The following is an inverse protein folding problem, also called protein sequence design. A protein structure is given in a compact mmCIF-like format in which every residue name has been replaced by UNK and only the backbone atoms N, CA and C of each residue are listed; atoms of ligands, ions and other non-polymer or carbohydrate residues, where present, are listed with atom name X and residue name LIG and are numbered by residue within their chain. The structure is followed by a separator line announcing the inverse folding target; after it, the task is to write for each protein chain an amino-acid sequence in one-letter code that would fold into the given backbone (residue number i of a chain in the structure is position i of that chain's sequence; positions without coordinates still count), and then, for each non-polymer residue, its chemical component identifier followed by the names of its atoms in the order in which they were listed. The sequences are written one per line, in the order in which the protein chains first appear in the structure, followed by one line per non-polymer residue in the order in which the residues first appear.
data_IF_204542204809
#
_entry.id   IF_204542204809
#
_cell.length_a   1.000
_cell.length_b   1.000
_cell.length_c   1.000
_cell.angle_alpha   90.00
_cell.angle_beta   90.00
_cell.angle_gamma   90.00
#
_symmetry.space_group_name_H-M   'P 1'
#
loop_
_entity.id
_entity.type
_entity.pdbx_description
1 polymer ?
#
# COMPACT_ATOMS: atom_id res chain seq x y z
N UNK A 1 19.64 5.57 -2.72
CA UNK A 1 19.00 4.00 -2.50
C UNK A 1 18.53 3.80 -4.09
N UNK A 2 18.62 2.71 -4.24
CA UNK A 2 17.93 2.63 -5.38
C UNK A 2 16.65 1.79 -4.98
N UNK A 3 15.85 2.45 -5.35
CA UNK A 3 13.73 2.37 -5.25
C UNK A 3 13.82 1.25 -6.49
N UNK A 4 12.85 1.15 -5.94
CA UNK A 4 12.22 -0.56 -6.99
C UNK A 4 10.94 -0.09 -7.59
N UNK A 5 10.29 -0.12 -8.64
CA UNK A 5 9.34 0.28 -9.27
C UNK A 5 8.04 -0.83 -9.69
N UNK A 6 7.49 -0.97 -8.99
CA UNK A 6 6.00 -2.12 -9.83
C UNK A 6 5.11 -0.92 -11.13
N UNK A 7 4.62 -1.64 -11.89
CA UNK A 7 3.64 -1.35 -12.81
C UNK A 7 2.13 -1.88 -12.44
N UNK A 8 1.98 -2.28 -11.53
CA UNK A 8 1.01 -3.10 -10.70
C UNK A 8 0.90 -3.76 -9.41
N UNK A 9 -0.06 -3.63 -8.64
CA UNK A 9 -0.22 -4.71 -7.26
C UNK A 9 -0.57 -6.12 -7.51
N UNK A 10 0.43 -6.84 -8.02
CA UNK A 10 0.96 -8.07 -8.39
C UNK A 10 0.84 -8.36 -6.80
N UNK A 11 1.20 -10.37 -7.09
CA UNK A 11 1.81 -10.86 -6.17
C UNK A 11 3.28 -10.44 -5.69
N UNK A 12 4.06 -10.20 -6.42
CA UNK A 12 5.61 -9.74 -6.09
C UNK A 12 5.79 -8.42 -5.54
N UNK A 13 4.88 -7.37 -6.00
CA UNK A 13 4.78 -6.17 -5.75
C UNK A 13 4.55 -6.06 -4.17
N UNK A 14 3.16 -7.13 -3.63
CA UNK A 14 2.79 -7.68 -2.57
C UNK A 14 3.47 -8.35 -1.44
N UNK A 15 4.49 -8.89 -2.05
CA UNK A 15 5.92 -9.45 -1.45
C UNK A 15 6.97 -8.46 -1.00
N UNK A 16 7.32 -7.49 -1.92
CA UNK A 16 7.99 -6.48 -1.61
C UNK A 16 7.90 -5.58 -1.01
N UNK A 17 6.57 -5.40 -0.67
CA UNK A 17 6.09 -4.52 0.63
C UNK A 17 5.81 -4.76 1.84
N UNK A 18 5.49 -6.30 2.18
CA UNK A 18 5.76 -7.19 2.71
C UNK A 18 7.31 -7.26 3.69
N UNK A 19 8.05 -7.39 2.93
CA UNK A 19 9.75 -7.34 3.40
C UNK A 19 9.84 -5.68 3.57
N UNK A 20 9.31 -4.80 3.24
CA UNK A 20 9.45 -3.57 3.30
C UNK A 20 9.28 -3.27 4.70
N UNK A 21 8.55 -3.68 5.01
CA UNK A 21 7.63 -3.06 6.69
C UNK A 21 7.95 -5.07 7.60
N UNK A 22 8.57 -5.50 7.04
CA UNK A 22 9.00 -6.43 7.55
C UNK A 22 7.67 -7.49 8.57
N UNK A 23 6.58 -7.16 7.35
CA UNK A 23 4.86 -7.98 8.14
C UNK A 23 4.60 -8.86 6.76
N UNK A 24 3.99 -10.18 7.52
CA UNK A 24 3.56 -11.10 6.83
C UNK A 24 2.21 -10.17 5.97
N UNK A 25 2.01 -10.55 4.48
CA UNK A 25 0.28 -10.13 4.20
C UNK A 25 -0.26 -11.11 4.48
N UNK A 26 -1.31 -10.97 5.32
CA UNK A 26 -2.84 -11.93 5.31
C UNK A 26 -3.42 -11.49 3.83
N UNK A 27 -4.29 -13.00 3.59
CA UNK A 27 -5.20 -12.91 2.46
C UNK A 27 -6.97 -12.55 3.38
N UNK A 28 -7.07 -11.99 2.78
CA UNK A 28 -8.93 -11.71 3.26
C UNK A 28 -9.95 -12.45 2.91
N UNK A 29 -11.00 -12.47 3.56
CA UNK A 29 -11.86 -13.49 3.08
C UNK A 29 -12.41 -13.31 2.01
N UNK A 30 -12.47 -12.36 1.36
CA UNK A 30 -13.05 -11.83 -0.04
C UNK A 30 -12.12 -11.47 -0.88
N UNK A 31 -12.67 -11.81 -2.08
CA UNK A 31 -11.55 -12.01 -3.21
C UNK A 31 -12.60 -11.48 -4.55
N UNK A 32 -12.63 -9.99 -4.26
CA UNK A 32 -13.15 -9.21 -5.81
C UNK A 32 -12.61 -10.00 -7.33
N UNK A 33 -13.69 -9.99 -7.85
CA UNK A 33 -13.10 -11.09 -9.12
C UNK A 33 -12.40 -12.31 -9.23
N UNK A 34 -12.27 -12.85 -8.34
CA UNK A 34 -11.61 -14.36 -7.93
C UNK A 34 -10.19 -13.87 -7.76
N UNK A 35 -10.13 -12.55 -7.12
CA UNK A 35 -8.42 -12.05 -6.64
C UNK A 35 -8.67 -12.01 -5.26
N UNK A 36 -7.15 -12.58 -4.83
CA UNK A 36 -7.14 -12.46 -3.44
C UNK A 36 -6.54 -10.87 -3.13
N UNK A 37 -7.01 -10.54 -1.48
CA UNK A 37 -7.12 -8.98 -1.28
C UNK A 37 -6.20 -9.41 -0.03
N UNK A 38 -4.53 -8.52 0.12
CA UNK A 38 -4.05 -8.79 0.87
C UNK A 38 -4.04 -7.37 2.14
N UNK A 39 -3.98 -8.20 3.50
CA UNK A 39 -3.48 -7.06 4.43
C UNK A 39 -2.52 -7.19 5.04
N UNK A 40 -2.21 -5.85 5.69
CA UNK A 40 -0.60 -5.68 6.56
C UNK A 40 -0.99 -4.66 7.63
N UNK A 41 -0.85 -5.51 8.51
CA UNK A 41 -1.21 -4.55 10.05
C UNK A 41 0.25 -4.31 10.10
N UNK A 42 0.36 -2.84 10.08
CA UNK A 42 1.61 -2.11 10.80
C UNK A 42 2.03 -1.96 11.95
N UNK A 43 3.22 -2.54 12.48
CA UNK A 43 3.33 -1.96 13.90
C UNK A 43 4.05 -0.41 14.28
N UNK A 44 3.74 0.26 13.10
CA UNK A 44 4.86 2.04 13.41
C UNK A 44 4.56 2.57 14.29
N UNK A 45 5.25 3.97 14.73
CA UNK A 45 4.80 4.65 16.01
C UNK A 45 3.41 5.17 15.40
N UNK A 46 2.71 5.46 16.51
CA UNK A 46 1.68 6.05 16.65
C UNK A 46 0.37 4.96 15.80
N UNK A 47 -0.61 4.35 15.89
CA UNK A 47 -1.67 3.63 16.02
C UNK A 47 -1.59 2.99 14.87
N UNK A 48 -1.87 1.50 14.93
CA UNK A 48 -1.56 0.59 13.96
C UNK A 48 -2.13 0.86 12.73
N UNK A 49 -1.25 0.99 11.80
CA UNK A 49 -1.58 1.37 10.49
C UNK A 49 -1.91 -0.20 9.30
N UNK A 50 -3.43 -0.16 9.24
CA UNK A 50 -3.76 -0.98 7.91
C UNK A 50 -3.40 -0.93 6.34
N UNK A 51 -2.90 -1.77 6.16
CA UNK A 51 -2.90 -1.69 4.59
C UNK A 51 -3.49 -3.13 4.16
N UNK A 52 -4.62 -2.32 2.87
CA UNK A 52 -5.09 -3.05 2.30
C UNK A 52 -4.87 -2.75 0.96
N UNK A 53 -4.43 -4.21 0.12
CA UNK A 53 -4.28 -4.17 -1.26
C UNK A 53 -5.20 -4.80 -2.18
N UNK A 54 -5.57 -4.29 -2.79
CA UNK A 54 -7.14 -4.39 -3.82
C UNK A 54 -6.24 -4.69 -5.23
N UNK A 55 -5.28 -5.68 -5.83
CA UNK A 55 -4.93 -6.01 -7.25
C UNK A 55 -5.85 -6.47 -8.24
N UNK A 56 -7.10 -7.16 -7.72
CA UNK A 56 -7.82 -6.42 -8.96
C UNK A 56 -8.55 -5.44 -9.31
N UNK A 57 -8.52 -4.91 -8.37
CA UNK A 57 -9.31 -3.46 -8.45
C UNK A 57 -8.07 -2.42 -8.44
N UNK A 58 -7.20 -2.48 -8.79
CA UNK A 58 -5.61 -1.62 -8.72
C UNK A 58 -6.02 -0.10 -8.01
N UNK A 59 -6.12 -1.03 -6.33
CA UNK A 59 -6.66 -0.44 -5.12
C UNK A 59 -5.84 0.01 -4.37
N UNK A 60 -5.31 0.81 -3.54
CA UNK A 60 -4.75 0.81 -2.00
C UNK A 60 -6.03 1.35 -1.16
N UNK A 61 -6.29 1.10 0.29
CA UNK A 61 -6.58 1.53 1.25
C UNK A 61 -5.40 1.67 2.73
N UNK A 62 -5.45 2.82 3.47
CA UNK A 62 -4.36 2.70 4.07
C UNK A 62 -5.87 3.24 5.16
N UNK A 63 -5.69 2.58 6.30
CA UNK A 63 -6.70 2.62 7.92
C UNK A 63 -5.98 3.00 8.50
N UNK A 64 -5.66 3.93 9.76
CA UNK A 64 -5.01 4.36 10.74
C UNK A 64 -6.76 3.55 12.11
N UNK A 65 -5.73 3.15 13.24
CA UNK A 65 -6.61 2.64 14.16
C UNK A 65 -8.40 3.62 14.80
N UNK A 66 -7.50 4.94 14.68
CA UNK A 66 -8.39 6.40 15.44
C UNK A 66 -9.18 6.68 13.83
N UNK A 67 -9.85 6.42 13.07
CA UNK A 67 -11.01 7.09 12.60
C UNK A 67 -10.23 7.82 10.82
N UNK A 68 -9.26 7.81 10.50
CA UNK A 68 -8.64 8.16 9.54
C UNK A 68 -8.50 6.99 8.28
N UNK A 69 -9.15 7.36 7.25
CA UNK A 69 -8.83 6.19 6.07
C UNK A 69 -8.29 6.66 4.85
N UNK A 70 -7.56 6.32 4.42
CA UNK A 70 -7.27 6.89 2.47
C UNK A 70 -7.07 5.94 1.58
N UNK A 71 -7.66 6.35 0.71
CA UNK A 71 -8.22 5.21 -0.37
C UNK A 71 -7.39 5.86 -1.73
N UNK A 72 -6.76 5.05 -2.14
CA UNK A 72 -6.00 5.58 -3.57
C UNK A 72 -6.41 4.35 -4.48
N UNK A 73 -7.14 4.94 -5.49
CA UNK A 73 -7.74 4.16 -6.89
C UNK A 73 -6.63 4.48 -8.31
N UNK A 74 -7.43 3.62 -8.85
CA UNK A 74 -6.65 3.63 -9.96
C UNK A 74 -5.16 3.45 -9.79
N UNK A 75 -4.73 2.63 -9.09
CA UNK A 75 -3.04 2.78 -9.10
C UNK A 75 -2.20 1.83 -10.15
N UNK A 76 -1.31 3.17 -10.74
CA UNK A 76 -0.81 2.40 -11.66
C UNK A 76 0.86 2.80 -11.72
N UNK A 77 1.51 2.83 -10.72
CA UNK A 77 2.92 2.69 -10.38
C UNK A 77 3.45 2.92 -9.14
N UNK A 78 4.31 1.85 -8.13
CA UNK A 78 4.50 1.90 -6.77
C UNK A 78 5.92 1.73 -6.90
N UNK A 79 6.51 2.71 -6.12
CA UNK A 79 7.86 3.00 -5.65
C UNK A 79 8.30 2.27 -4.59
N UNK A 80 8.63 1.34 -4.14
CA UNK A 80 9.25 0.95 -2.53
C UNK A 80 10.80 1.35 -2.74
N UNK A 81 10.89 2.36 -1.75
CA UNK A 81 12.27 2.72 -1.39
C UNK A 81 12.81 1.82 0.28
N UNK A 82 13.83 1.33 -0.37
CA UNK A 82 13.91 0.37 0.67
C UNK A 82 14.08 0.88 2.08
N UNK A 83 14.04 0.86 3.07
CA UNK A 83 14.20 0.99 4.55
C UNK A 83 13.70 2.53 5.09
N UNK A 84 12.82 3.10 3.80
CA UNK A 84 12.21 4.29 4.21
C UNK A 84 10.57 3.95 3.87
N UNK A 85 10.12 3.88 2.60
CA UNK A 85 8.12 3.92 2.25
C UNK A 85 7.93 3.20 0.92
N UNK A 86 6.44 3.16 0.91
CA UNK A 86 6.03 2.69 -0.54
C UNK A 86 5.76 3.54 -0.85
N UNK A 87 5.54 4.52 -2.01
CA UNK A 87 4.67 5.34 -2.89
C UNK A 87 4.02 4.68 -3.93
N UNK A 88 2.61 5.31 -3.63
CA UNK A 88 1.43 4.95 -4.88
C UNK A 88 1.11 5.59 -5.66
N UNK A 89 1.09 5.64 -6.86
CA UNK A 89 1.00 6.50 -7.82
C UNK A 89 -0.59 6.31 -8.81
N UNK A 90 -1.36 7.24 -9.18
CA UNK A 90 -2.57 6.72 -9.58
C UNK A 90 -1.89 6.75 -11.45
N UNK A 91 -2.64 6.57 -12.17
CA UNK A 91 -1.95 6.10 -13.37
C UNK A 91 -2.54 6.93 -14.25
N UNK A 92 -3.56 7.70 -13.86
CA UNK A 92 -3.91 8.90 -14.58
C UNK A 92 -3.84 10.28 -13.50
N UNK A 93 -3.61 11.34 -13.80
CA UNK A 93 -3.91 12.75 -13.37
C UNK A 93 -2.52 12.83 -12.56
N UNK A 94 -2.14 13.42 -11.22
CA UNK A 94 -1.12 14.46 -10.34
C UNK A 94 -1.76 13.83 -8.63
N UNK A 95 -1.09 13.70 -8.59
CA UNK A 95 -1.25 12.65 -6.64
C UNK A 95 -0.28 11.81 -6.21
N UNK A 96 -0.21 11.82 -5.29
CA UNK A 96 0.33 10.22 -4.39
C UNK A 96 0.02 9.83 -2.93
N UNK A 97 0.14 8.68 -2.47
CA UNK A 97 -0.47 8.28 -1.24
C UNK A 97 1.36 7.43 -1.22
N UNK A 98 1.33 7.91 0.01
CA UNK A 98 2.77 7.21 1.14
C UNK A 98 2.83 7.09 2.15
N UNK A 99 3.45 5.78 2.45
CA UNK A 99 3.35 4.58 3.86
C UNK A 99 5.08 4.73 4.28
N UNK A 100 5.54 5.40 4.84
CA UNK A 100 6.23 5.68 5.73
C UNK A 100 6.26 4.33 6.87
N UNK A 101 7.79 3.03 6.74
CA UNK A 101 8.14 2.19 7.62
C UNK A 101 8.00 2.74 9.43
N UNK A 102 7.96 4.13 9.32
CA UNK A 102 7.93 4.80 10.78
C UNK A 102 6.60 5.06 10.97
N UNK A 103 5.68 5.00 10.31
CA UNK A 103 3.85 4.86 10.14
C UNK A 103 3.52 6.19 9.96
N UNK A 104 3.93 6.78 9.63
CA UNK A 104 3.79 8.39 8.52
C UNK A 104 2.89 8.01 7.55
N UNK A 105 1.89 8.66 7.16
CA UNK A 105 1.20 8.16 6.15
C UNK A 105 0.51 10.10 5.24
N UNK A 106 0.85 10.22 4.17
CA UNK A 106 -0.21 10.86 3.74
C UNK A 106 -0.29 11.05 2.29
N UNK A 107 -1.35 11.81 2.17
CA UNK A 107 -1.80 11.50 0.42
C UNK A 107 -2.06 12.98 -0.25
N UNK A 108 -1.40 13.36 -1.13
CA UNK A 108 -1.46 14.74 -1.85
C UNK A 108 -2.07 14.13 -2.92
N UNK A 109 -3.15 14.98 -3.28
CA UNK A 109 -4.27 14.86 -4.43
C UNK A 109 -3.66 16.69 -5.33
N UNK A 110 -3.81 16.46 -7.03
CA UNK A 110 -3.36 17.53 -7.83
C UNK A 110 -4.32 17.81 -8.55
#
# INVERSE_FOLDING_TARGET
MPGHTFASLDAECVRAISTLFAVEARIEPYSPDGMPVYALDLAGAADGIRLILWPSLNRVDVRRASDHSWVLKNVGGIDIIAGVEVVFRPAEGRGFLFVSVNGFVNMVMG
#
